data_IF_316566720265
#
_entry.id   IF_316566720265
#
_cell.length_a   1.000
_cell.length_b   1.000
_cell.length_c   1.000
_cell.angle_alpha   90.00
_cell.angle_beta   90.00
_cell.angle_gamma   90.00
#
_symmetry.space_group_name_H-M   'P 1'
#
loop_
_entity.id
_entity.type
_entity.pdbx_description
1 polymer ?
#
# COMPACT_ATOMS: atom_id res chain seq x y z
N UNK A 1 27.38 16.28 -16.29
CA UNK A 1 26.70 17.69 -17.00
C UNK A 1 27.40 17.21 -18.02
N UNK A 2 28.87 16.50 -18.01
CA UNK A 2 29.30 16.14 -19.53
C UNK A 2 28.84 14.69 -19.90
N UNK A 3 28.38 13.67 -18.99
CA UNK A 3 28.10 12.21 -19.40
C UNK A 3 26.50 12.07 -20.06
N UNK A 4 25.65 13.38 -19.32
CA UNK A 4 24.28 13.46 -19.77
C UNK A 4 24.32 13.93 -21.56
N UNK A 5 25.34 14.72 -21.96
CA UNK A 5 25.62 15.44 -23.28
C UNK A 5 26.37 14.39 -24.14
N UNK A 6 27.10 13.94 -23.47
CA UNK A 6 27.59 13.05 -24.80
C UNK A 6 27.45 11.63 -24.79
N UNK A 7 26.13 11.31 -23.97
CA UNK A 7 25.59 9.84 -24.10
C UNK A 7 23.94 9.44 -23.58
N UNK A 8 23.72 10.45 -22.75
CA UNK A 8 22.35 10.59 -22.90
C UNK A 8 21.70 12.01 -22.89
N UNK A 9 21.92 13.09 -23.15
CA UNK A 9 21.44 14.61 -23.14
C UNK A 9 21.61 14.71 -25.05
N UNK A 10 21.52 13.81 -25.79
CA UNK A 10 21.62 14.18 -27.45
C UNK A 10 19.81 13.81 -27.80
N UNK A 11 19.07 15.08 -28.02
CA UNK A 11 17.89 14.39 -28.91
C UNK A 11 17.82 13.68 -30.10
N UNK A 12 16.91 12.61 -29.61
CA UNK A 12 17.06 11.57 -30.71
C UNK A 12 17.99 10.16 -30.47
N UNK A 13 18.82 10.19 -29.66
CA UNK A 13 20.24 9.44 -29.29
C UNK A 13 19.55 7.79 -29.37
N UNK A 14 18.27 7.44 -28.16
CA UNK A 14 18.77 6.29 -28.08
C UNK A 14 19.61 4.95 -28.01
N UNK A 15 19.56 3.73 -27.84
CA UNK A 15 20.17 2.84 -27.70
C UNK A 15 21.89 3.60 -28.88
N UNK A 16 21.52 3.81 -29.88
CA UNK A 16 22.42 4.06 -30.87
C UNK A 16 23.31 4.81 -30.48
N UNK A 17 22.81 6.09 -29.35
CA UNK A 17 23.67 7.23 -29.45
C UNK A 17 24.67 6.74 -27.95
N UNK A 18 24.94 5.68 -27.59
CA UNK A 18 25.60 5.11 -26.67
C UNK A 18 27.09 4.28 -27.31
N UNK A 19 28.06 4.87 -26.04
CA UNK A 19 29.56 4.83 -26.44
C UNK A 19 29.77 3.29 -26.30
N UNK A 20 29.30 2.70 -25.67
CA UNK A 20 29.31 0.86 -26.25
C UNK A 20 29.01 0.64 -27.43
N UNK A 21 27.55 1.47 -27.87
CA UNK A 21 27.06 1.06 -29.19
C UNK A 21 27.72 1.10 -30.11
N UNK A 22 28.40 2.32 -30.12
CA UNK A 22 28.79 3.22 -31.34
C UNK A 22 30.33 3.01 -31.08
N UNK A 23 30.96 2.78 -30.22
CA UNK A 23 32.45 2.05 -30.19
C UNK A 23 32.46 0.01 -30.40
N UNK A 24 31.58 -0.46 -30.40
CA UNK A 24 31.58 -2.10 -30.15
C UNK A 24 30.54 -2.64 -31.03
N UNK A 25 29.54 -2.06 -31.32
CA UNK A 25 27.98 -2.15 -31.85
C UNK A 25 26.87 -2.87 -30.60
N UNK A 26 27.52 -2.95 -29.60
CA UNK A 26 26.87 -3.33 -28.12
C UNK A 26 24.95 -3.14 -28.51
N UNK A 27 24.45 -3.77 -28.49
CA UNK A 27 22.72 -3.63 -28.46
C UNK A 27 22.10 -4.17 -26.62
N UNK A 28 22.87 -4.74 -26.26
CA UNK A 28 22.62 -5.46 -24.56
C UNK A 28 22.47 -4.54 -23.75
N UNK A 29 21.72 -4.44 -23.20
CA UNK A 29 21.93 -3.29 -21.74
C UNK A 29 22.99 -4.21 -21.15
N UNK A 30 24.03 -3.26 -20.10
CA UNK A 30 24.91 -3.91 -18.98
C UNK A 30 24.77 -3.51 -17.47
N UNK A 31 24.35 -4.47 -16.82
CA UNK A 31 24.05 -4.20 -15.46
C UNK A 31 25.23 -4.44 -14.54
N UNK A 32 25.48 -3.47 -13.70
CA UNK A 32 27.07 -3.23 -12.98
C UNK A 32 25.32 -3.98 -11.11
N UNK A 33 26.14 -4.72 -10.85
CA UNK A 33 25.41 -5.01 -9.45
C UNK A 33 26.58 -4.88 -8.48
N UNK A 34 26.46 -4.35 -7.82
CA UNK A 34 26.95 -3.33 -6.57
C UNK A 34 26.53 -2.84 -5.27
N UNK A 35 26.86 -3.09 -3.98
CA UNK A 35 26.47 -2.36 -2.89
C UNK A 35 26.47 -1.25 -2.41
N UNK A 36 25.41 -0.74 -3.63
CA UNK A 36 25.61 1.12 -3.07
C UNK A 36 24.31 1.62 -2.35
N UNK A 37 23.30 0.72 -2.39
CA UNK A 37 22.01 1.00 -1.62
C UNK A 37 22.02 1.09 0.42
N UNK A 38 21.42 2.47 0.54
CA UNK A 38 20.85 2.08 1.92
C UNK A 38 19.78 2.97 2.24
N UNK A 39 19.34 2.00 2.91
CA UNK A 39 18.13 2.55 3.53
C UNK A 39 17.93 2.65 5.33
N UNK A 40 17.04 3.29 5.73
CA UNK A 40 16.75 3.65 7.20
C UNK A 40 15.68 3.41 7.39
N UNK A 41 15.08 2.90 8.80
CA UNK A 41 13.34 2.87 9.13
C UNK A 41 13.57 3.10 10.47
N UNK A 42 12.30 4.71 11.11
CA UNK A 42 12.58 4.86 12.06
C UNK A 42 10.88 4.18 12.60
N UNK A 43 10.54 4.07 13.83
CA UNK A 43 9.05 4.20 13.96
C UNK A 43 9.30 4.14 15.41
N UNK A 44 7.77 4.34 15.90
CA UNK A 44 7.05 4.53 17.23
C UNK A 44 6.17 3.35 17.65
N UNK A 45 6.12 1.98 18.35
CA UNK A 45 5.05 1.29 17.86
C UNK A 45 4.70 1.26 19.68
N UNK A 46 3.16 1.72 19.65
CA UNK A 46 2.69 1.18 21.04
C UNK A 46 1.37 -0.36 20.43
N UNK A 47 1.35 -0.94 22.14
CA UNK A 47 0.37 -2.39 22.33
C UNK A 47 -0.41 -2.22 23.23
N UNK A 48 -1.39 -1.86 22.83
CA UNK A 48 -2.34 -2.07 24.12
C UNK A 48 -2.90 -3.68 24.23
N UNK A 49 -2.99 -3.90 24.86
CA UNK A 49 -3.30 -5.52 25.28
C UNK A 49 -4.14 -6.12 26.13
N UNK A 50 -5.47 -6.20 26.26
CA UNK A 50 -6.45 -6.77 27.36
C UNK A 50 -6.52 -8.66 26.80
N UNK A 51 -5.88 -9.56 27.60
CA UNK A 51 -5.74 -10.79 27.42
C UNK A 51 -7.60 -11.48 27.90
N UNK A 52 -8.02 -12.80 27.26
CA UNK A 52 -9.22 -12.71 27.33
C UNK A 52 -9.68 -13.57 28.78
N UNK A 53 -10.63 -12.27 29.20
CA UNK A 53 -10.75 -12.62 30.91
C UNK A 53 -12.47 -11.98 30.51
N UNK A 54 -12.93 -13.14 30.86
CA UNK A 54 -14.76 -13.00 31.50
C UNK A 54 -15.59 -13.43 29.75
N UNK A 55 -15.45 -12.62 28.83
CA UNK A 55 -16.03 -12.67 27.52
C UNK A 55 -15.78 -12.20 26.49
N UNK A 56 -14.53 -10.92 26.59
CA UNK A 56 -13.54 -10.41 25.87
C UNK A 56 -12.22 -10.71 25.94
N UNK A 57 -11.52 -10.39 24.49
CA UNK A 57 -10.36 -10.04 24.43
C UNK A 57 -9.97 -9.05 23.73
N UNK A 58 -8.78 -8.29 23.55
CA UNK A 58 -8.64 -6.85 22.75
C UNK A 58 -7.13 -6.83 22.68
N UNK A 59 -6.68 -6.45 21.17
CA UNK A 59 -5.13 -6.29 20.86
C UNK A 59 -5.22 -5.27 20.34
N UNK A 60 -4.74 -4.08 20.43
CA UNK A 60 -4.43 -2.85 19.30
C UNK A 60 -3.21 -2.76 19.26
N UNK A 61 -2.51 -2.67 17.91
CA UNK A 61 -1.49 -2.59 17.75
C UNK A 61 -1.19 -1.09 16.43
N UNK A 62 -0.39 0.03 16.73
CA UNK A 62 0.24 1.15 16.65
C UNK A 62 1.44 1.08 15.88
N UNK A 63 1.75 1.69 14.87
CA UNK A 63 2.88 1.95 14.39
C UNK A 63 2.68 3.46 13.56
N UNK A 64 3.22 4.41 13.91
CA UNK A 64 4.14 5.24 13.39
C UNK A 64 5.66 5.61 13.10
N UNK A 65 5.57 5.32 11.64
CA UNK A 65 7.01 4.87 10.71
C UNK A 65 7.73 6.17 9.77
N UNK A 66 8.31 5.45 9.71
CA UNK A 66 8.85 6.60 8.12
C UNK A 66 10.43 5.64 7.67
N UNK A 67 9.96 5.37 5.92
CA UNK A 67 11.02 4.47 5.67
C UNK A 67 11.78 5.70 4.51
N UNK A 68 12.98 5.55 4.56
CA UNK A 68 13.48 6.35 3.48
C UNK A 68 14.75 5.30 3.16
N UNK A 69 14.99 5.40 1.26
CA UNK A 69 15.15 4.45 0.74
C UNK A 69 16.37 5.04 -0.46
N UNK A 70 17.48 4.56 -0.75
CA UNK A 70 17.70 4.85 -2.29
C UNK A 70 17.17 4.16 -3.48
N UNK A 71 16.52 2.80 -2.83
CA UNK A 71 15.82 2.35 -4.19
C UNK A 71 14.24 2.62 -3.78
N UNK A 72 13.80 3.43 -4.54
CA UNK A 72 12.41 3.74 -4.30
C UNK A 72 11.77 3.03 -4.65
N UNK A 73 11.78 1.92 -5.30
CA UNK A 73 10.51 1.15 -6.24
C UNK A 73 9.49 0.61 -4.97
N UNK A 74 8.30 0.42 -5.63
CA UNK A 74 7.50 -0.09 -4.71
C UNK A 74 7.68 -1.67 -4.67
N UNK A 75 8.33 -2.37 -5.54
CA UNK A 75 8.77 -3.78 -6.18
C UNK A 75 10.45 -3.83 -5.47
N UNK A 76 10.79 -5.07 -5.16
CA UNK A 76 12.08 -5.77 -4.99
C UNK A 76 13.14 -6.07 -6.08
N UNK A 77 12.67 -4.56 -7.26
CA UNK A 77 13.31 -4.35 -8.14
C UNK A 77 14.69 -3.82 -7.63
N UNK A 78 15.69 -4.58 -7.71
CA UNK A 78 17.49 -4.22 -7.43
C UNK A 78 17.83 -3.29 -8.14
N UNK A 79 16.99 -2.48 -9.28
CA UNK A 79 17.53 -1.45 -9.85
C UNK A 79 16.80 -0.06 -9.49
N UNK A 80 18.10 0.80 -9.22
CA UNK A 80 17.80 2.29 -9.26
C UNK A 80 17.18 2.85 -10.34
N UNK A 81 16.05 3.73 -9.76
CA UNK A 81 14.99 4.26 -10.70
C UNK A 81 16.36 5.01 -11.24
N UNK A 82 17.55 6.23 -10.95
CA UNK A 82 18.60 6.70 -12.04
C UNK A 82 19.98 5.94 -11.48
N UNK A 83 20.37 5.53 -12.36
CA UNK A 83 21.62 4.48 -12.48
C UNK A 83 23.23 5.41 -13.04
N UNK A 84 22.84 6.80 -13.02
CA UNK A 84 23.89 7.68 -13.05
C UNK A 84 24.68 8.10 -12.10
N UNK A 85 25.79 7.87 -11.68
CA UNK A 85 26.78 8.00 -10.81
C UNK A 85 26.83 9.38 -9.92
N UNK A 86 26.54 10.19 -10.91
CA UNK A 86 26.74 11.73 -10.47
C UNK A 86 25.11 12.04 -9.89
N UNK A 87 24.23 11.15 -10.17
CA UNK A 87 22.70 11.50 -9.88
C UNK A 87 22.67 10.92 -8.88
N UNK A 88 23.32 9.79 -8.32
CA UNK A 88 22.27 8.36 -7.34
C UNK A 88 22.07 9.21 -5.65
N UNK A 89 21.95 10.54 -5.34
CA UNK A 89 21.87 10.98 -4.59
C UNK A 89 20.46 11.32 -4.51
N UNK A 90 19.57 11.69 -5.61
CA UNK A 90 18.32 11.61 -6.44
C UNK A 90 17.10 10.97 -6.57
N UNK A 91 18.07 9.31 -6.35
CA UNK A 91 17.39 7.99 -5.76
C UNK A 91 16.57 8.10 -4.28
N UNK A 92 17.42 9.28 -3.38
CA UNK A 92 16.94 9.19 -2.00
C UNK A 92 15.39 9.72 -2.13
N UNK A 93 14.59 8.81 -1.21
CA UNK A 93 13.35 9.52 -1.32
C UNK A 93 12.29 8.06 -0.22
N UNK A 94 11.24 8.53 0.12
CA UNK A 94 10.34 7.56 0.64
C UNK A 94 10.48 6.67 0.39
N UNK A 95 10.14 4.97 0.66
CA UNK A 95 10.64 3.70 0.37
C UNK A 95 8.74 3.75 -0.35
N UNK A 96 8.42 2.97 -1.49
CA UNK A 96 7.55 2.91 -1.91
C UNK A 96 6.23 2.04 -1.01
N UNK A 97 6.63 1.25 -0.30
CA UNK A 97 5.75 0.49 0.72
C UNK A 97 5.95 1.28 2.21
N UNK A 98 6.42 1.93 2.25
CA UNK A 98 6.06 3.25 3.28
C UNK A 98 4.45 3.67 4.04
N UNK A 99 4.15 3.46 5.06
CA UNK A 99 3.03 3.20 5.76
C UNK A 99 3.18 4.31 7.21
N UNK A 100 3.02 5.55 6.54
CA UNK A 100 2.98 6.17 8.12
C UNK A 100 2.68 6.29 9.73
N UNK A 101 1.16 5.67 9.25
CA UNK A 101 0.48 5.41 10.29
C UNK A 101 -0.34 3.78 10.01
N UNK A 102 0.16 2.80 10.72
CA UNK A 102 -0.84 1.71 10.65
C UNK A 102 -1.04 0.91 12.06
N UNK A 103 -2.49 0.77 11.86
CA UNK A 103 -3.39 0.78 13.47
C UNK A 103 -4.28 -0.82 12.85
N UNK A 104 -3.89 -1.70 13.65
CA UNK A 104 -4.70 -2.97 13.95
C UNK A 104 -5.39 -3.16 14.92
N UNK A 105 -6.45 -3.38 15.09
CA UNK A 105 -7.33 -3.96 15.70
C UNK A 105 -7.73 -5.70 16.02
N UNK A 106 -7.09 -6.79 16.62
CA UNK A 106 -8.08 -7.65 16.80
C UNK A 106 -9.35 -7.57 18.18
N UNK A 107 -9.70 -8.30 17.90
CA UNK A 107 -10.85 -8.57 19.40
C UNK A 107 -11.35 -9.84 19.10
N UNK A 108 -12.12 -10.65 20.30
CA UNK A 108 -12.61 -11.83 20.41
C UNK A 108 -13.62 -11.37 21.35
N UNK A 109 -14.37 -11.11 21.14
CA UNK A 109 -16.10 -11.37 21.99
C UNK A 109 -16.70 -12.78 21.94
N UNK A 110 -16.94 -12.99 22.99
CA UNK A 110 -18.52 -14.13 23.42
C UNK A 110 -19.63 -13.14 23.89
N UNK A 111 -20.42 -13.57 23.19
CA UNK A 111 -21.67 -13.18 23.62
C UNK A 111 -22.34 -13.56 25.14
N UNK A 112 -22.51 -12.20 25.89
CA UNK A 112 -22.97 -13.08 27.07
C UNK A 112 -24.38 -13.00 27.47
N UNK A 113 -24.90 -14.32 26.01
CA UNK A 113 -26.54 -14.65 26.27
C UNK A 113 -26.43 -16.19 26.76
N UNK A 114 -27.55 -16.50 27.19
CA UNK A 114 -27.89 -17.61 27.59
C UNK A 114 -27.64 -18.11 28.89
N UNK A 115 -27.91 -19.52 29.08
CA UNK A 115 -28.04 -20.15 30.57
C UNK A 115 -26.21 -20.15 31.29
N UNK A 116 -26.34 -19.26 32.54
CA UNK A 116 -25.06 -18.72 33.41
C UNK A 116 -24.28 -17.54 32.92
N UNK A 117 -25.03 -16.99 31.94
CA UNK A 117 -24.18 -15.88 31.58
C UNK A 117 -25.16 -14.74 31.56
N UNK A 118 -24.75 -13.42 31.34
CA UNK A 118 -25.12 -12.28 31.97
C UNK A 118 -26.89 -12.14 31.74
N UNK A 119 -27.37 -12.54 30.01
CA UNK A 119 -28.64 -11.75 30.29
C UNK A 119 -29.39 -13.33 29.69
N UNK A 120 -30.91 -13.41 29.56
CA UNK A 120 -31.34 -14.38 29.41
C UNK A 120 -30.83 -15.90 29.86
N UNK A 121 -30.39 -15.88 30.98
CA UNK A 121 -29.88 -16.61 32.26
C UNK A 121 -31.42 -17.89 32.21
N UNK A 122 -32.06 -17.48 31.94
CA UNK A 122 -33.47 -18.07 33.06
C UNK A 122 -34.54 -18.24 31.37
N UNK A 123 -33.76 -18.42 30.11
CA UNK A 123 -34.11 -18.95 29.39
C UNK A 123 -34.55 -20.21 29.26
N UNK A 124 -35.62 -20.79 28.51
CA UNK A 124 -35.99 -22.70 28.12
C UNK A 124 -34.99 -22.82 27.09
N UNK A 125 -35.43 -24.21 27.32
CA UNK A 125 -34.03 -24.93 26.46
C UNK A 125 -33.87 -24.43 25.05
N UNK A 126 -34.93 -23.96 24.41
CA UNK A 126 -35.36 -24.03 22.93
C UNK A 126 -34.44 -22.27 23.30
N UNK A 127 -35.23 -21.73 23.63
CA UNK A 127 -33.92 -20.18 23.85
C UNK A 127 -32.71 -19.87 23.97
N UNK A 128 -32.31 -20.71 24.61
CA UNK A 128 -31.17 -21.10 24.97
C UNK A 128 -29.98 -21.70 24.12
N UNK A 129 -30.72 -22.43 23.57
CA UNK A 129 -29.84 -23.32 22.24
C UNK A 129 -29.78 -22.21 21.41
N UNK A 130 -30.56 -21.72 21.03
CA UNK A 130 -30.79 -20.36 19.86
C UNK A 130 -29.54 -19.11 20.09
N UNK A 131 -29.44 -18.89 21.46
CA UNK A 131 -28.72 -17.59 22.01
C UNK A 131 -27.22 -17.60 22.09
N UNK A 132 -26.98 -19.02 23.24
CA UNK A 132 -25.51 -19.41 23.69
C UNK A 132 -25.05 -19.71 23.09
N UNK A 133 -23.63 -19.35 23.38
CA UNK A 133 -22.37 -20.11 22.72
C UNK A 133 -21.85 -19.54 21.30
N UNK A 134 -22.41 -17.92 20.97
CA UNK A 134 -22.17 -17.45 20.14
C UNK A 134 -20.05 -16.29 20.48
N UNK A 135 -19.56 -16.86 19.13
CA UNK A 135 -18.41 -15.92 19.43
C UNK A 135 -18.47 -15.05 18.53
N UNK A 136 -18.18 -13.87 18.49
CA UNK A 136 -17.44 -12.32 17.34
C UNK A 136 -16.20 -12.36 17.43
N UNK A 137 -15.41 -12.52 16.61
CA UNK A 137 -13.89 -12.15 16.19
C UNK A 137 -14.23 -10.95 14.88
N UNK A 138 -13.32 -10.10 15.33
CA UNK A 138 -12.86 -8.93 14.48
C UNK A 138 -11.54 -8.61 13.96
N UNK A 139 -11.00 -8.18 13.23
CA UNK A 139 -9.84 -7.39 12.27
C UNK A 139 -10.04 -5.87 11.33
N UNK A 140 -9.87 -4.73 12.67
CA UNK A 140 -10.22 -3.94 12.08
C UNK A 140 -8.40 -3.70 11.62
N UNK A 141 -8.25 -3.09 10.37
CA UNK A 141 -7.02 -2.35 10.22
C UNK A 141 -7.21 -1.09 9.04
N UNK A 142 -6.36 -0.20 9.29
CA UNK A 142 -6.23 1.63 9.04
C UNK A 142 -4.77 1.33 8.76
N UNK A 143 -4.24 1.86 7.66
CA UNK A 143 -3.07 2.33 7.11
C UNK A 143 -3.09 3.37 6.06
N UNK A 144 -2.00 3.87 6.36
CA UNK A 144 -1.97 5.30 5.26
C UNK A 144 -1.62 4.76 4.17
N UNK A 145 -1.92 6.22 3.44
CA UNK A 145 -2.20 5.24 2.06
C UNK A 145 -0.13 5.03 1.71
N UNK A 146 -0.35 4.62 0.21
CA UNK A 146 1.49 4.40 -0.17
C UNK A 146 2.14 5.33 -0.59
N UNK A 147 3.09 5.79 -0.99
CA UNK A 147 3.63 6.93 -1.34
C UNK A 147 3.84 6.92 -2.67
N UNK A 148 3.76 7.40 -3.73
CA UNK A 148 3.98 7.42 -5.59
C UNK A 148 4.49 8.67 -6.03
N UNK A 149 5.53 8.59 -7.15
CA UNK A 149 6.07 9.29 -7.80
C UNK A 149 5.33 10.26 -8.84
N UNK A 150 5.51 11.93 -9.19
CA UNK A 150 5.02 12.30 -9.93
C UNK A 150 6.39 12.01 -11.30
N UNK A 151 5.94 11.34 -12.36
CA UNK A 151 7.03 11.06 -13.52
C UNK A 151 6.65 11.84 -14.92
N UNK A 152 7.54 11.86 -15.64
CA UNK A 152 7.40 12.89 -16.83
C UNK A 152 8.47 12.03 -17.91
N UNK A 153 7.86 12.12 -19.37
CA UNK A 153 8.33 11.05 -20.50
C UNK A 153 10.26 11.64 -20.49
N UNK A 154 10.91 10.53 -20.56
CA UNK A 154 12.16 10.33 -20.78
C UNK A 154 12.81 10.79 -21.75
N UNK A 155 11.90 11.60 -22.80
CA UNK A 155 12.71 11.82 -24.21
C UNK A 155 13.69 13.01 -24.06
N UNK A 156 13.06 13.85 -23.34
CA UNK A 156 14.14 15.01 -22.98
C UNK A 156 15.18 14.65 -22.10
N UNK A 157 15.30 13.94 -21.62
CA UNK A 157 16.68 13.35 -21.26
C UNK A 157 17.94 12.32 -21.41
N UNK A 158 16.96 11.81 -22.63
CA UNK A 158 17.59 10.63 -23.40
C UNK A 158 18.36 9.96 -22.90
N UNK A 159 18.43 9.72 -21.59
CA UNK A 159 18.89 8.98 -20.67
C UNK A 159 18.09 6.99 -20.67
N UNK A 160 18.60 6.28 -21.25
CA UNK A 160 17.63 4.97 -21.34
C UNK A 160 17.78 4.09 -19.77
N UNK A 161 17.36 3.26 -19.91
CA UNK A 161 16.99 2.71 -18.45
C UNK A 161 16.75 3.75 -17.14
N UNK A 162 16.58 5.30 -17.17
CA UNK A 162 16.34 5.63 -15.89
C UNK A 162 15.19 6.50 -16.27
N UNK A 163 14.56 7.09 -14.89
CA UNK A 163 13.44 7.38 -14.79
C UNK A 163 13.02 8.98 -14.56
N UNK A 164 12.46 9.41 -15.68
CA UNK A 164 12.51 10.94 -15.89
C UNK A 164 11.33 11.48 -14.79
N UNK A 165 11.86 12.16 -13.52
CA UNK A 165 10.68 13.09 -12.45
C UNK A 165 10.40 14.14 -13.22
N UNK A 166 8.87 14.29 -12.94
CA UNK A 166 8.51 15.61 -13.32
C UNK A 166 8.97 16.86 -12.78
N UNK A 167 8.69 18.18 -12.89
CA UNK A 167 9.16 19.32 -12.31
C UNK A 167 8.54 19.45 -11.65
N UNK A 168 8.76 20.67 -10.21
CA UNK A 168 7.60 20.70 -9.15
C UNK A 168 7.43 22.64 -9.93
N UNK A 169 6.93 22.92 -10.73
CA UNK A 169 6.10 24.47 -10.83
C UNK A 169 5.10 25.28 -9.60
N UNK A 170 4.97 24.74 -8.51
CA UNK A 170 4.20 25.43 -7.68
C UNK A 170 5.02 25.07 -6.25
N UNK A 171 5.17 26.16 -5.45
CA UNK A 171 5.28 26.19 -4.07
C UNK A 171 4.38 25.52 -3.25
N UNK A 172 4.49 25.30 -2.40
CA UNK A 172 3.54 25.11 -1.26
C UNK A 172 2.83 23.19 -1.24
N UNK A 173 1.59 23.37 -0.44
CA UNK A 173 0.56 21.89 -0.30
C UNK A 173 0.41 21.94 -1.86
N UNK A 174 1.09 20.62 -2.50
CA UNK A 174 0.65 20.05 -3.42
C UNK A 174 -0.87 19.06 -3.32
N UNK A 175 -1.23 18.63 -2.56
CA UNK A 175 -1.85 17.31 -2.27
C UNK A 175 -2.87 17.69 -1.36
N UNK A 176 -4.13 17.65 -2.15
CA UNK A 176 -5.28 18.02 -1.46
C UNK A 176 -5.92 16.73 -2.09
N UNK A 177 -6.51 16.17 -1.57
CA UNK A 177 -7.40 15.14 -2.01
C UNK A 177 -8.44 15.40 -2.57
N UNK A 178 -9.32 15.41 -3.85
CA UNK A 178 -10.05 15.40 -4.05
C UNK A 178 -11.53 14.87 -4.40
N UNK A 179 -10.86 14.27 -5.28
CA UNK A 179 -12.20 13.04 -5.82
C UNK A 179 -11.14 11.63 -6.34
N UNK A 180 -12.49 10.69 -6.39
CA UNK A 180 -11.88 9.44 -6.51
C UNK A 180 -13.07 9.29 -8.10
N UNK A 181 -11.90 8.15 -8.96
CA UNK A 181 -12.79 8.03 -10.08
C UNK A 181 -12.77 9.34 -11.47
N UNK A 182 -14.01 9.01 -12.00
CA UNK A 182 -14.15 10.35 -12.89
C UNK A 182 -14.67 11.30 -12.36
N UNK A 183 -14.81 11.64 -11.23
CA UNK A 183 -15.53 13.18 -10.67
C UNK A 183 -14.34 13.98 -10.30
N UNK A 184 -12.87 13.74 -10.93
CA UNK A 184 -11.83 14.59 -10.50
C UNK A 184 -10.40 13.84 -10.25
N UNK A 185 -9.64 14.89 -9.82
CA UNK A 185 -7.89 14.21 -9.53
C UNK A 185 -7.72 14.40 -8.02
N UNK A 186 -7.13 13.10 -7.77
CA UNK A 186 -6.65 13.04 -6.31
C UNK A 186 -5.44 14.28 -5.64
N UNK A 187 -4.58 14.89 -6.59
CA UNK A 187 -3.46 16.09 -6.51
C UNK A 187 -3.74 16.93 -7.23
N UNK A 188 -3.44 18.20 -7.20
CA UNK A 188 -3.29 19.61 -7.88
C UNK A 188 -2.40 19.01 -8.79
N UNK A 189 -2.79 18.82 -10.39
CA UNK A 189 -2.19 17.94 -10.94
C UNK A 189 -1.31 19.19 -11.93
N UNK A 190 -1.81 20.91 -11.67
CA UNK A 190 -1.31 21.74 -12.24
C UNK A 190 0.33 22.29 -11.85
N UNK A 191 0.62 21.77 -10.43
CA UNK A 191 2.00 21.46 -9.92
C UNK A 191 3.25 20.96 -10.36
N UNK A 192 2.74 20.16 -11.28
CA UNK A 192 3.82 19.37 -11.88
C UNK A 192 3.93 19.79 -13.17
N UNK A 193 4.94 19.82 -14.02
CA UNK A 193 5.29 19.95 -15.14
C UNK A 193 6.25 18.86 -15.74
N UNK A 194 5.95 18.90 -17.61
CA UNK A 194 7.16 17.63 -18.19
C UNK A 194 8.22 18.82 -18.46
N UNK A 195 9.44 17.96 -17.99
CA UNK A 195 10.72 18.28 -18.38
C UNK A 195 10.94 18.56 -19.85
N UNK A 196 11.36 19.41 -20.27
CA UNK A 196 11.68 19.80 -21.43
C UNK A 196 13.18 20.09 -22.15
N UNK A 197 14.06 20.30 -20.73
CA UNK A 197 15.88 20.60 -21.20
C UNK A 197 16.10 18.56 -20.47
N UNK A 198 17.38 18.65 -20.68
CA UNK A 198 18.69 17.55 -20.94
C UNK A 198 18.79 17.41 -19.72
N UNK A 199 17.92 17.28 -18.44
CA UNK A 199 18.03 17.24 -17.38
C UNK A 199 16.78 16.16 -16.73
N UNK A 200 17.61 15.80 -15.51
CA UNK A 200 16.65 14.75 -14.79
C UNK A 200 15.21 16.31 -13.77
N UNK A 201 13.94 16.08 -13.47
CA UNK A 201 13.14 17.15 -12.78
C UNK A 201 13.47 17.20 -11.58
N UNK A 202 12.78 17.91 -11.21
CA UNK A 202 12.52 18.51 -9.83
C UNK A 202 11.99 17.79 -8.49
N UNK A 203 11.02 17.20 -8.95
CA UNK A 203 10.21 16.63 -7.71
C UNK A 203 10.83 14.92 -7.32
N UNK A 204 10.93 14.73 -6.02
CA UNK A 204 11.41 13.59 -5.59
C UNK A 204 10.17 12.58 -5.99
N UNK A 205 11.25 11.38 -5.69
CA UNK A 205 10.65 10.11 -6.11
C UNK A 205 9.73 9.66 -4.48
N UNK A 206 8.64 9.33 -5.19
CA UNK A 206 7.64 8.92 -3.95
C UNK A 206 7.34 10.52 -2.95
N UNK A 207 6.35 11.59 -3.57
CA UNK A 207 6.44 12.68 -3.27
C UNK A 207 5.39 13.03 -2.54
N UNK A 208 4.25 12.04 -3.28
CA UNK A 208 2.67 12.20 -3.46
C UNK A 208 2.67 10.82 -2.31
N UNK A 209 1.09 11.09 -1.60
CA UNK A 209 0.43 10.00 -0.94
C UNK A 209 -0.98 9.19 -1.61
N UNK A 210 -1.00 8.65 -1.97
CA UNK A 210 -2.25 7.74 -2.65
C UNK A 210 -3.34 7.66 -1.23
N UNK A 211 -4.40 7.18 -1.57
CA UNK A 211 -5.92 6.52 -0.56
C UNK A 211 -5.22 6.05 0.52
N UNK A 212 -5.69 6.33 1.45
CA UNK A 212 -5.62 5.15 3.04
C UNK A 212 -6.44 3.78 2.49
N UNK A 213 -5.69 2.68 3.46
CA UNK A 213 -6.56 1.59 3.72
C UNK A 213 -7.49 1.51 4.58
N UNK A 214 -8.67 1.23 5.07
CA UNK A 214 -9.69 0.65 5.93
C UNK A 214 -10.40 -0.94 5.93
N UNK A 215 -9.87 -1.81 6.28
CA UNK A 215 -10.91 -2.76 6.47
C UNK A 215 -11.07 -3.04 7.62
N UNK A 216 -12.19 -3.97 7.51
CA UNK A 216 -12.87 -4.73 8.59
C UNK A 216 -13.24 -6.37 8.02
N UNK A 217 -12.56 -6.92 8.80
CA UNK A 217 -12.85 -8.51 8.54
C UNK A 217 -14.10 -9.10 9.77
N UNK A 218 -14.96 -9.69 9.82
CA UNK A 218 -15.79 -9.97 10.58
C UNK A 218 -15.97 -10.94 10.64
N UNK A 219 -16.14 -12.34 11.78
CA UNK A 219 -16.24 -13.57 11.98
C UNK A 219 -17.44 -13.60 12.84
N UNK A 220 -18.24 -14.35 12.85
CA UNK A 220 -19.48 -14.95 14.04
C UNK A 220 -19.45 -17.02 13.55
N UNK A 221 -18.78 -17.41 14.78
CA UNK A 221 -18.82 -18.38 15.48
C UNK A 221 -19.48 -18.97 16.66
N UNK A 222 -19.96 -20.45 16.53
CA UNK A 222 -20.47 -21.39 16.98
C UNK A 222 -20.38 -22.63 17.49
N UNK A 223 -20.35 -23.25 18.40
CA UNK A 223 -19.99 -24.55 18.67
C UNK A 223 -21.01 -25.20 19.75
N UNK A 224 -21.78 -26.31 19.17
CA UNK A 224 -22.59 -27.15 19.51
C UNK A 224 -22.63 -27.97 20.05
N UNK A 225 -22.20 -28.44 21.58
CA UNK A 225 -22.19 -29.71 21.86
C UNK A 225 -23.40 -31.04 21.66
N UNK A 226 -22.58 -31.64 20.65
CA UNK A 226 -23.75 -32.86 20.55
C UNK A 226 -23.49 -34.05 21.32
N UNK A 227 -22.79 -34.54 22.01
CA UNK A 227 -22.22 -35.32 22.93
C UNK A 227 -21.23 -35.10 23.79
N UNK A 228 -20.35 -35.72 24.60
CA UNK A 228 -19.20 -35.72 25.45
C UNK A 228 -18.29 -35.75 24.17
N UNK A 229 -17.87 -36.53 23.09
CA UNK A 229 -17.30 -36.67 21.86
C UNK A 229 -17.28 -35.82 21.11
N UNK A 230 -19.05 -35.67 21.08
CA UNK A 230 -19.06 -34.86 19.24
C UNK A 230 -19.46 -33.46 19.51
N UNK A 231 -18.60 -32.62 18.69
CA UNK A 231 -19.17 -30.82 18.66
C UNK A 231 -19.45 -30.79 17.44
N UNK A 232 -20.19 -29.79 17.00
CA UNK A 232 -20.40 -29.00 15.55
C UNK A 232 -19.85 -27.72 15.33
N UNK A 233 -18.71 -27.02 15.30
CA UNK A 233 -18.65 -25.84 15.08
C UNK A 233 -19.04 -24.96 13.61
N UNK A 234 -20.15 -24.17 13.73
CA UNK A 234 -20.50 -23.07 12.93
C UNK A 234 -19.13 -21.77 12.49
N UNK A 235 -18.85 -21.59 11.45
CA UNK A 235 -18.07 -20.29 11.41
C UNK A 235 -19.11 -19.80 9.92
N UNK A 236 -19.67 -18.48 10.17
CA UNK A 236 -19.65 -17.16 9.00
C UNK A 236 -18.43 -16.12 9.25
N UNK A 237 -17.98 -16.53 7.91
CA UNK A 237 -16.27 -15.18 8.33
C UNK A 237 -16.62 -14.37 6.86
N UNK A 238 -16.74 -13.52 7.16
CA UNK A 238 -16.96 -11.74 6.10
C UNK A 238 -15.71 -10.96 5.82
N UNK A 239 -14.87 -11.34 4.49
CA UNK A 239 -13.78 -10.60 4.77
C UNK A 239 -14.24 -9.20 3.95
N UNK A 240 -13.42 -8.18 4.62
CA UNK A 240 -14.04 -6.78 4.23
C UNK A 240 -15.49 -6.28 4.48
N UNK A 241 -16.25 -6.50 5.51
CA UNK A 241 -17.49 -6.97 6.05
C UNK A 241 -18.30 -5.60 5.63
N UNK A 242 -17.90 -4.77 5.61
CA UNK A 242 -18.25 -3.21 5.44
C UNK A 242 -18.61 -2.67 3.63
N UNK A 243 -17.45 -3.74 2.92
CA UNK A 243 -17.49 -3.54 1.50
C UNK A 243 -17.01 -2.60 1.27
N UNK A 244 -15.70 -1.77 1.78
CA UNK A 244 -14.98 -0.63 1.48
C UNK A 244 -14.17 -0.88 0.44
N UNK A 245 -14.06 0.14 -0.60
CA UNK A 245 -13.37 0.13 -1.66
C UNK A 245 -11.54 0.36 -1.68
N UNK A 246 -11.12 -0.62 -1.27
CA UNK A 246 -9.95 -0.32 -1.29
C UNK A 246 -8.81 0.47 -2.57
N UNK A 247 -8.67 1.77 -2.95
CA UNK A 247 -8.13 2.07 -4.06
C UNK A 247 -6.77 2.13 -4.35
N UNK A 248 -6.37 2.04 -5.57
CA UNK A 248 -5.08 1.96 -5.82
C UNK A 248 -4.05 3.21 -5.62
N UNK A 249 -3.09 3.79 -5.86
CA UNK A 249 -2.60 5.06 -6.43
C UNK A 249 -2.93 5.70 -7.19
N UNK A 250 -3.44 6.94 -7.78
CA UNK A 250 -3.18 7.80 -8.99
C UNK A 250 -2.35 7.88 -9.69
N UNK A 251 -2.76 8.00 -10.74
CA UNK A 251 -1.60 8.13 -11.80
C UNK A 251 -0.96 9.05 -11.92
N UNK A 252 0.44 8.93 -11.81
CA UNK A 252 1.58 9.93 -11.85
C UNK A 252 2.03 10.42 -13.01
N UNK A 253 2.21 9.74 -13.91
CA UNK A 253 2.40 9.96 -15.55
C UNK A 253 2.09 11.40 -16.21
N UNK A 254 2.79 12.23 -16.25
CA UNK A 254 2.32 13.51 -16.85
C UNK A 254 2.09 13.43 -18.44
N UNK A 255 2.49 12.58 -18.91
CA UNK A 255 2.28 12.38 -20.41
C UNK A 255 0.98 11.70 -20.48
N UNK A 256 0.45 10.86 -19.73
CA UNK A 256 -0.91 10.55 -19.64
C UNK A 256 -2.29 11.34 -19.43
N UNK A 257 -2.28 12.25 -20.43
CA UNK A 257 -3.51 13.29 -20.24
C UNK A 257 -4.95 12.70 -19.77
N UNK A 258 -5.26 11.63 -19.94
CA UNK A 258 -7.25 10.92 -19.92
C UNK A 258 -6.41 10.31 -18.50
N UNK A 259 -5.66 9.59 -17.77
CA UNK A 259 -5.60 9.46 -16.26
C UNK A 259 -4.73 10.31 -15.29
N UNK A 260 -3.99 10.87 -15.45
CA UNK A 260 -3.21 11.72 -15.01
C UNK A 260 -3.88 12.77 -13.55
N UNK A 261 -3.12 12.13 -12.50
CA UNK A 261 -3.82 12.56 -10.91
C UNK A 261 -4.69 12.00 -11.26
N UNK A 262 -5.49 10.57 -11.86
CA UNK A 262 -6.94 10.21 -11.63
C UNK A 262 -6.75 8.57 -10.72
N UNK A 263 -7.48 8.29 -9.94
CA UNK A 263 -7.53 7.27 -9.39
C UNK A 263 -8.48 6.18 -10.31
N UNK A 264 -7.60 5.59 -10.96
CA UNK A 264 -8.76 4.29 -11.33
C UNK A 264 -9.09 3.04 -11.36
N UNK A 265 -8.35 2.48 -9.97
CA UNK A 265 -8.71 1.11 -10.26
C UNK A 265 -9.03 1.26 -8.35
N UNK A 266 -9.85 0.10 -7.72
CA UNK A 266 -10.55 -0.25 -6.90
C UNK A 266 -9.86 -2.00 -6.80
N UNK A 267 -9.88 -2.72 -5.49
CA UNK A 267 -9.91 -3.67 -5.18
C UNK A 267 -10.36 -4.37 -3.85
N UNK A 268 -10.53 -5.67 -3.11
CA UNK A 268 -10.66 -6.00 -1.88
C UNK A 268 -12.10 -6.24 -1.57
N UNK A 269 -12.87 -6.80 -3.15
CA UNK A 269 -14.36 -7.04 -2.24
C UNK A 269 -15.07 -7.38 -1.70
N UNK A 270 -15.68 -7.46 -0.90
CA UNK A 270 -16.76 -8.23 -0.01
C UNK A 270 -16.52 -9.59 -0.62
N UNK A 271 -16.23 -10.44 0.48
CA UNK A 271 -15.97 -11.92 0.26
C UNK A 271 -16.90 -12.85 1.55
N UNK A 272 -17.72 -13.84 1.42
CA UNK A 272 -18.59 -14.23 2.55
C UNK A 272 -17.77 -15.41 2.48
N UNK A 273 -17.54 -16.37 3.51
CA UNK A 273 -16.95 -18.04 3.86
C UNK A 273 -18.20 -18.38 4.49
N UNK A 274 -18.24 -19.79 4.76
CA UNK A 274 -19.33 -20.46 6.06
C UNK A 274 -18.55 -21.84 6.04
N UNK A 275 -18.32 -22.70 6.63
CA UNK A 275 -18.01 -23.38 7.62
C UNK A 275 -18.75 -24.49 8.33
N UNK A 276 -18.40 -25.53 8.22
CA UNK A 276 -18.85 -26.75 9.69
C UNK A 276 -17.72 -27.33 9.75
N UNK A 277 -17.48 -27.59 11.07
CA UNK A 277 -16.64 -28.72 11.59
C UNK A 277 -16.82 -29.58 12.45
N UNK A 278 -16.96 -30.63 12.52
CA UNK A 278 -17.63 -31.77 13.23
C UNK A 278 -15.72 -32.28 14.36
N UNK A 279 -15.94 -32.31 15.36
CA UNK A 279 -15.01 -32.64 16.24
C UNK A 279 -15.55 -34.18 16.80
N UNK A 280 -14.39 -34.73 16.96
CA UNK A 280 -14.53 -35.99 18.04
C UNK A 280 -13.23 -36.63 18.50
#
# INVERSE_FOLDING_TARGET
LGLLNLNYGTIGGGQASQILNKQFGRVAQTQLVTPIGNSHYDALQARLERRFREWYSLNVNYTWSKSIATSAAQNSDDTLPISIPEFYHLNRAVSGFDRTHNVQITNIIELPFGKGRKYLSGSNGFVNALVSGWQVNNIISFWSGTPFSVTAPGTSLNAPFNSQRADVVKSGEVAKPKAIGDAGVWFDTTAFAQVRDSRFGTAAFNVLRGPGYGNWDFGLFRRFQITERFDLQFRAESFNFTNTPHFNNPNGDTSNATNYGRVRGAFGERQFRFGLRLGF
#
